data_IF_198839526618
#
_entry.id   IF_198839526618
#
_cell.length_a   1.000
_cell.length_b   1.000
_cell.length_c   1.000
_cell.angle_alpha   90.00
_cell.angle_beta   90.00
_cell.angle_gamma   90.00
#
_symmetry.space_group_name_H-M   'P 1'
#
loop_
_entity.id
_entity.type
_entity.pdbx_description
1 polymer ?
#
# COMPACT_ATOMS: atom_id res chain seq x y z
N UNK A 1 74.47 -14.80 25.25
CA UNK A 1 73.12 -15.04 24.87
C UNK A 1 72.33 -15.91 23.93
N UNK A 2 73.72 -16.86 23.52
CA UNK A 2 72.95 -17.90 22.51
C UNK A 2 72.32 -19.24 23.46
N UNK A 3 72.30 -19.06 24.74
CA UNK A 3 71.44 -20.36 25.50
C UNK A 3 70.24 -19.96 25.85
N UNK A 4 70.00 -18.31 25.57
CA UNK A 4 68.71 -18.21 25.53
C UNK A 4 67.62 -18.16 24.68
N UNK A 5 68.67 -18.21 23.44
CA UNK A 5 67.47 -18.83 22.22
C UNK A 5 67.46 -20.50 21.75
N UNK A 6 67.73 -21.15 22.32
CA UNK A 6 68.06 -22.49 22.15
C UNK A 6 66.76 -22.94 22.78
N UNK A 7 65.88 -22.24 24.03
CA UNK A 7 64.89 -22.46 25.01
C UNK A 7 64.08 -21.72 25.82
N UNK A 8 64.01 -20.73 24.17
CA UNK A 8 62.94 -19.64 24.51
C UNK A 8 61.03 -20.40 24.70
N UNK A 9 61.37 -21.65 23.77
CA UNK A 9 60.46 -22.31 23.58
C UNK A 9 59.73 -22.61 25.10
N UNK A 10 60.38 -23.16 25.69
CA UNK A 10 60.23 -23.49 26.88
C UNK A 10 60.45 -22.37 28.18
N UNK A 11 60.53 -21.40 27.80
CA UNK A 11 60.23 -19.85 28.62
C UNK A 11 59.09 -19.52 28.72
N UNK A 12 58.75 -19.76 27.32
CA UNK A 12 57.06 -19.32 26.27
C UNK A 12 56.09 -20.32 27.43
N UNK A 13 56.43 -21.51 27.28
CA UNK A 13 55.52 -23.06 28.08
C UNK A 13 55.22 -22.63 29.47
N UNK A 14 56.52 -22.60 30.08
CA UNK A 14 56.18 -22.10 30.93
C UNK A 14 55.36 -20.68 32.00
N UNK A 15 55.50 -19.31 30.95
CA UNK A 15 55.23 -18.15 31.44
C UNK A 15 53.36 -18.85 31.13
N UNK A 16 53.14 -19.29 29.98
CA UNK A 16 51.60 -19.85 29.80
C UNK A 16 51.18 -21.07 30.87
N UNK A 17 51.76 -21.78 31.06
CA UNK A 17 51.47 -22.87 32.34
C UNK A 17 51.23 -21.94 33.88
N UNK A 18 51.98 -20.85 34.05
CA UNK A 18 51.96 -19.54 35.03
C UNK A 18 50.82 -18.67 34.94
N UNK A 19 50.41 -18.51 33.55
CA UNK A 19 49.05 -17.45 32.92
C UNK A 19 47.81 -18.68 33.93
N UNK A 20 48.06 -19.68 33.00
CA UNK A 20 46.68 -20.94 33.45
C UNK A 20 46.97 -21.08 34.67
N UNK A 21 48.12 -21.16 35.42
CA UNK A 21 47.42 -21.35 37.28
C UNK A 21 46.73 -20.16 37.58
N UNK A 22 47.27 -19.18 37.29
CA UNK A 22 47.22 -18.22 37.66
C UNK A 22 45.51 -17.56 37.44
N UNK A 23 44.75 -18.22 36.73
CA UNK A 23 43.25 -18.14 35.97
C UNK A 23 42.75 -18.98 36.55
N UNK A 24 43.64 -20.60 37.13
CA UNK A 24 42.70 -21.56 37.55
C UNK A 24 42.70 -20.90 39.30
N UNK A 25 43.98 -20.41 39.61
CA UNK A 25 43.55 -20.05 41.23
C UNK A 25 42.75 -18.75 41.20
N UNK A 26 42.45 -17.58 40.63
CA UNK A 26 41.34 -16.58 40.23
C UNK A 26 39.63 -17.46 40.45
N UNK A 27 39.34 -18.35 39.56
CA UNK A 27 38.54 -18.95 39.68
C UNK A 27 37.93 -19.63 40.45
N UNK A 28 39.23 -20.43 41.28
CA UNK A 28 38.94 -21.48 42.43
C UNK A 28 38.50 -20.52 43.87
N UNK A 29 39.12 -18.96 43.86
CA UNK A 29 38.99 -18.17 44.94
C UNK A 29 38.13 -17.33 44.87
N UNK A 30 37.12 -17.50 43.90
CA UNK A 30 36.42 -16.34 43.54
C UNK A 30 34.84 -16.74 44.14
N UNK A 31 34.70 -15.95 44.90
CA UNK A 31 33.53 -16.51 45.89
C UNK A 31 32.36 -15.89 45.11
N UNK A 32 32.31 -15.30 44.17
CA UNK A 32 30.96 -14.93 43.44
C UNK A 32 29.92 -15.62 43.58
N UNK A 33 29.81 -16.76 44.10
CA UNK A 33 28.80 -17.69 43.86
C UNK A 33 27.51 -16.96 45.20
N UNK A 34 28.87 -16.96 46.25
CA UNK A 34 27.75 -16.80 47.24
C UNK A 34 28.07 -14.86 48.13
N UNK A 35 28.49 -13.94 46.44
CA UNK A 35 28.25 -12.78 46.72
C UNK A 35 26.41 -12.40 45.64
N UNK A 36 26.48 -13.56 44.71
CA UNK A 36 25.42 -13.39 44.33
C UNK A 36 24.10 -13.85 45.30
N UNK A 37 24.22 -14.88 45.52
CA UNK A 37 23.62 -15.62 46.20
C UNK A 37 23.18 -14.53 47.57
N UNK A 38 23.87 -13.86 48.19
CA UNK A 38 23.58 -12.78 49.04
C UNK A 38 22.48 -11.49 48.36
N UNK A 39 23.01 -11.21 47.29
CA UNK A 39 22.20 -10.16 46.09
C UNK A 39 20.82 -10.48 45.90
N UNK A 40 20.88 -12.12 45.75
CA UNK A 40 19.53 -12.53 45.51
C UNK A 40 18.33 -12.87 46.73
N UNK A 41 19.25 -12.78 48.00
CA UNK A 41 18.30 -12.97 49.67
C UNK A 41 18.26 -11.49 49.66
N UNK A 42 19.10 -10.41 49.20
CA UNK A 42 18.88 -9.10 50.09
C UNK A 42 17.57 -8.61 49.09
N UNK A 43 17.82 -9.17 47.91
CA UNK A 43 16.50 -8.41 46.50
C UNK A 43 15.13 -8.99 46.92
N UNK A 44 15.02 -10.48 47.58
CA UNK A 44 13.83 -11.17 48.38
C UNK A 44 13.38 -10.68 49.48
N UNK A 45 14.45 -10.51 50.02
CA UNK A 45 13.68 -10.03 51.40
C UNK A 45 12.86 -8.12 51.62
N UNK A 46 12.63 -7.48 50.66
CA UNK A 46 11.55 -6.51 51.08
C UNK A 46 10.71 -6.66 49.91
N UNK A 47 10.92 -8.29 48.99
CA UNK A 47 9.46 -8.41 48.54
C UNK A 47 8.59 -9.43 49.39
N UNK A 48 9.26 -10.00 50.47
CA UNK A 48 8.22 -10.63 51.34
C UNK A 48 8.04 -10.03 52.71
N UNK A 49 8.64 -8.87 52.90
CA UNK A 49 8.63 -8.23 54.19
C UNK A 49 7.38 -7.07 54.01
N UNK A 50 6.89 -6.64 52.73
CA UNK A 50 5.89 -5.88 52.37
C UNK A 50 5.20 -6.78 51.46
N UNK A 51 4.48 -7.18 52.74
CA UNK A 51 3.02 -8.25 52.55
C UNK A 51 1.98 -6.59 52.62
N UNK A 52 1.87 -5.81 51.07
CA UNK A 52 0.95 -5.20 50.99
C UNK A 52 -0.48 -5.90 50.86
N UNK A 53 -0.85 -5.28 52.32
CA UNK A 53 -2.47 -5.59 52.47
C UNK A 53 -3.35 -5.65 51.19
N UNK A 54 -3.79 -6.97 50.74
CA UNK A 54 -4.00 -6.86 49.43
C UNK A 54 -5.05 -6.49 49.38
N UNK A 55 -6.06 -5.06 48.82
CA UNK A 55 -6.80 -4.32 49.10
C UNK A 55 -8.50 -5.58 48.37
N UNK A 56 -9.05 -5.75 48.98
CA UNK A 56 -10.06 -7.05 49.08
C UNK A 56 -10.93 -6.89 47.92
N UNK A 57 -10.53 -8.21 47.04
CA UNK A 57 -10.77 -8.52 45.28
C UNK A 57 -12.15 -8.24 45.41
N UNK A 58 -12.56 -7.04 44.48
CA UNK A 58 -13.97 -7.03 44.19
C UNK A 58 -14.19 -7.98 43.15
N UNK A 59 -15.36 -9.08 44.30
CA UNK A 59 -15.61 -10.21 43.46
C UNK A 59 -17.26 -9.55 43.09
N UNK A 60 -17.76 -8.64 43.12
CA UNK A 60 -19.09 -8.38 42.67
C UNK A 60 -19.36 -8.86 41.03
N UNK A 61 -18.24 -8.64 40.50
CA UNK A 61 -18.34 -9.52 39.10
C UNK A 61 -18.98 -10.90 39.00
N UNK A 62 -17.83 -11.19 39.77
CA UNK A 62 -18.07 -13.13 39.91
C UNK A 62 -19.71 -13.63 40.90
N UNK A 63 -19.43 -13.01 41.42
CA UNK A 63 -20.79 -13.49 42.24
C UNK A 63 -22.20 -12.83 40.99
N UNK A 64 -22.44 -11.63 40.70
CA UNK A 64 -22.91 -11.48 39.35
C UNK A 64 -23.08 -12.82 38.40
N UNK A 65 -21.78 -13.32 37.66
CA UNK A 65 -21.73 -14.43 36.70
C UNK A 65 -21.80 -15.69 37.76
N UNK A 66 -21.90 -15.88 38.84
CA UNK A 66 -22.64 -17.32 39.81
C UNK A 66 -23.79 -17.12 39.36
N UNK A 67 -24.73 -15.92 40.01
CA UNK A 67 -25.53 -15.63 39.89
C UNK A 67 -26.61 -16.36 38.78
N UNK A 68 -25.87 -15.99 37.53
CA UNK A 68 -26.66 -16.06 35.86
C UNK A 68 -26.17 -17.10 35.75
N UNK A 69 -25.44 -18.21 36.18
CA UNK A 69 -24.90 -19.65 35.82
C UNK A 69 -25.66 -20.51 36.73
N UNK A 70 -26.16 -19.66 37.98
CA UNK A 70 -27.30 -20.87 38.43
C UNK A 70 -28.74 -20.51 38.36
N UNK A 71 -28.87 -19.26 37.07
CA UNK A 71 -30.35 -19.67 36.16
C UNK A 71 -30.83 -20.43 35.58
N UNK A 72 -31.16 -21.13 35.50
CA UNK A 72 -31.14 -22.48 33.96
C UNK A 72 -31.98 -21.25 32.95
N UNK A 73 -30.62 -20.65 32.33
CA UNK A 73 -31.20 -20.12 30.96
C UNK A 73 -30.98 -21.48 30.03
N UNK A 74 -32.21 -21.10 28.88
CA UNK A 74 -31.39 -21.81 28.00
C UNK A 74 -30.57 -21.45 27.08
N UNK A 75 -29.34 -22.42 26.94
CA UNK A 75 -28.19 -22.48 25.84
C UNK A 75 -28.70 -21.60 24.59
N UNK A 76 -28.56 -19.88 24.26
CA UNK A 76 -28.21 -19.24 23.37
C UNK A 76 -26.98 -19.62 22.60
N UNK A 77 -27.39 -20.37 21.77
CA UNK A 77 -26.01 -20.81 21.16
C UNK A 77 -25.76 -20.06 19.53
N UNK A 78 -26.30 -18.91 19.25
CA UNK A 78 -26.45 -18.10 18.26
C UNK A 78 -26.55 -16.84 18.84
N UNK A 79 -26.86 -16.25 20.09
CA UNK A 79 -27.39 -14.91 20.39
C UNK A 79 -26.36 -14.75 21.91
N UNK A 80 -24.94 -14.12 22.96
CA UNK A 80 -24.38 -13.34 21.89
C UNK A 80 -22.70 -13.65 20.95
N UNK A 81 -23.38 -15.26 21.25
CA UNK A 81 -22.07 -15.84 20.66
C UNK A 81 -22.90 -16.78 19.76
N UNK A 82 -22.08 -16.78 18.91
CA UNK A 82 -22.95 -17.38 17.12
C UNK A 82 -21.17 -18.86 17.18
N UNK A 83 -21.61 -19.69 18.18
CA UNK A 83 -20.68 -20.93 18.11
C UNK A 83 -20.31 -21.72 16.77
N UNK A 84 -21.82 -21.87 15.89
CA UNK A 84 -21.64 -22.27 14.83
C UNK A 84 -20.69 -21.75 13.39
N UNK A 85 -21.48 -20.24 13.94
CA UNK A 85 -20.14 -19.40 12.79
C UNK A 85 -19.68 -18.16 13.75
N UNK A 86 -18.71 -18.66 14.64
CA UNK A 86 -17.85 -17.43 15.41
C UNK A 86 -17.84 -16.18 14.49
N UNK A 87 -18.25 -15.25 14.83
CA UNK A 87 -17.89 -13.77 14.78
C UNK A 87 -16.27 -13.44 14.80
N UNK A 88 -15.39 -13.06 13.44
CA UNK A 88 -14.54 -13.02 13.85
C UNK A 88 -14.00 -11.82 13.97
N UNK A 89 -12.85 -11.65 14.76
CA UNK A 89 -12.79 -10.05 15.25
C UNK A 89 -10.85 -9.83 14.49
N UNK A 90 -10.30 -8.61 13.81
CA UNK A 90 -9.41 -8.11 14.01
C UNK A 90 -9.14 -6.79 14.48
N UNK A 91 -7.70 -6.88 14.38
CA UNK A 91 -7.23 -5.44 14.97
C UNK A 91 -7.14 -4.66 13.58
N UNK A 92 -7.14 -3.51 14.21
CA UNK A 92 -6.69 -2.40 12.94
C UNK A 92 -5.39 -1.94 13.64
N UNK A 93 -4.52 -1.98 12.45
CA UNK A 93 -3.19 -0.46 12.99
C UNK A 93 -2.75 -0.03 14.32
N UNK A 94 -4.30 0.76 14.44
CA UNK A 94 -4.42 1.83 15.54
C UNK A 94 -4.64 0.99 16.90
N UNK A 95 -4.63 -0.30 16.91
CA UNK A 95 -5.14 -1.05 18.04
C UNK A 95 -6.52 -1.35 18.81
N UNK A 96 -7.02 -0.75 17.47
CA UNK A 96 -8.84 -0.94 17.69
C UNK A 96 -9.20 -2.08 17.36
N UNK A 97 -10.10 -3.00 18.15
CA UNK A 97 -10.77 -3.90 17.89
C UNK A 97 -12.16 -4.30 17.13
N UNK A 98 -12.26 -4.39 15.79
CA UNK A 98 -13.03 -4.18 14.96
C UNK A 98 -13.97 -5.58 15.26
N UNK A 99 -15.25 -6.17 15.28
CA UNK A 99 -16.08 -6.93 14.44
C UNK A 99 -16.36 -7.23 13.37
N UNK A 100 -16.23 -8.09 12.62
CA UNK A 100 -16.55 -8.84 11.26
C UNK A 100 -18.17 -9.32 11.02
N UNK A 101 -19.06 -8.55 11.47
CA UNK A 101 -19.92 -9.04 11.05
C UNK A 101 -20.76 -9.07 9.48
N UNK A 102 -20.58 -8.38 8.75
CA UNK A 102 -21.39 -8.56 7.53
C UNK A 102 -20.25 -9.07 6.45
N UNK A 103 -18.73 -8.95 6.67
CA UNK A 103 -17.89 -8.90 6.16
C UNK A 103 -17.40 -7.79 5.31
N UNK A 104 -17.92 -6.64 5.30
CA UNK A 104 -17.73 -5.37 4.60
C UNK A 104 -17.05 -4.61 5.58
N UNK A 105 -16.44 -5.20 6.93
CA UNK A 105 -16.17 -4.16 7.51
C UNK A 105 -14.29 -4.03 7.33
N UNK A 106 -13.86 -5.51 6.84
CA UNK A 106 -12.67 -5.30 6.31
C UNK A 106 -12.14 -5.35 4.99
N UNK A 107 -11.03 -5.41 4.46
CA UNK A 107 -10.66 -5.87 3.29
C UNK A 107 -11.28 -5.00 2.26
N UNK A 108 -11.55 -5.29 1.01
CA UNK A 108 -12.07 -4.32 -0.11
C UNK A 108 -13.37 -3.97 -0.27
N UNK A 109 -14.48 -4.62 0.77
CA UNK A 109 -15.63 -4.24 1.34
C UNK A 109 -15.74 -2.92 2.01
N UNK A 110 -14.48 -2.46 2.81
CA UNK A 110 -14.59 -1.61 3.65
C UNK A 110 -13.90 -0.60 3.11
N UNK A 111 -13.76 0.21 1.80
CA UNK A 111 -13.20 0.75 1.03
C UNK A 111 -14.09 1.64 0.55
N UNK A 112 -14.06 2.93 0.65
CA UNK A 112 -15.27 3.72 -0.15
C UNK A 112 -14.08 4.69 -1.01
N UNK A 113 -15.23 4.81 -2.46
CA UNK A 113 -14.45 6.02 -3.40
C UNK A 113 -15.19 7.12 -2.50
N UNK A 114 -14.41 7.76 -2.94
CA UNK A 114 -14.44 9.21 -2.04
C UNK A 114 -14.89 10.43 -3.62
N UNK A 115 -14.17 9.99 -4.41
CA UNK A 115 -13.94 11.33 -5.72
C UNK A 115 -13.50 10.47 -6.79
N UNK A 116 -13.93 10.82 -8.35
CA UNK A 116 -13.13 10.31 -9.25
C UNK A 116 -13.36 11.82 -10.10
N UNK A 117 -12.18 12.02 -11.04
CA UNK A 117 -11.56 13.22 -11.35
C UNK A 117 -11.69 12.34 -12.86
N UNK A 118 -12.06 13.26 -13.92
CA UNK A 118 -11.73 12.59 -15.36
C UNK A 118 -10.78 13.11 -15.87
N UNK A 119 -10.06 11.78 -16.67
CA UNK A 119 -8.93 12.18 -17.28
C UNK A 119 -8.89 12.55 -18.68
N UNK A 120 -8.31 13.36 -19.67
CA UNK A 120 -8.77 14.12 -20.70
C UNK A 120 -7.49 13.60 -21.88
N UNK A 121 -7.87 12.57 -23.79
CA UNK A 121 -7.13 13.80 -23.88
C UNK A 121 -7.31 14.96 -24.95
N UNK A 122 -6.49 15.70 -24.64
CA UNK A 122 -6.65 16.87 -25.62
C UNK A 122 -5.72 17.32 -26.79
N UNK A 123 -6.58 17.26 -27.63
CA UNK A 123 -5.85 17.75 -29.16
C UNK A 123 -6.14 19.28 -29.76
N UNK A 124 -5.29 19.86 -30.20
CA UNK A 124 -4.80 21.27 -30.61
C UNK A 124 -3.66 21.40 -31.59
N UNK A 125 -4.63 22.18 -32.69
CA UNK A 125 -3.66 22.08 -34.08
C UNK A 125 -3.04 23.28 -33.69
N UNK A 126 -1.87 23.25 -33.91
CA UNK A 126 -0.54 24.43 -33.57
C UNK A 126 0.05 25.15 -34.96
N UNK A 127 -0.22 24.57 -36.08
CA UNK A 127 0.05 24.89 -37.62
C UNK A 127 0.61 23.85 -38.59
N UNK A 128 1.13 24.27 -39.75
CA UNK A 128 1.44 23.65 -40.35
C UNK A 128 2.97 23.73 -41.33
N UNK A 129 3.52 22.45 -41.26
CA UNK A 129 5.07 22.96 -42.23
C UNK A 129 4.81 22.51 -43.16
N UNK A 130 5.99 23.00 -44.34
CA UNK A 130 5.92 21.95 -45.61
C UNK A 130 5.48 22.68 -46.61
N UNK A 131 5.62 22.45 -47.78
CA UNK A 131 4.63 22.92 -48.83
C UNK A 131 3.87 21.46 -49.66
N UNK A 132 2.37 21.97 -50.15
CA UNK A 132 2.17 21.36 -50.77
C UNK A 132 3.05 20.19 -52.14
N UNK A 133 3.10 19.05 -52.47
CA UNK A 133 2.07 17.89 -51.74
C UNK A 133 2.42 17.74 -50.14
N UNK A 134 3.52 18.02 -49.67
CA UNK A 134 4.18 17.10 -48.26
C UNK A 134 4.28 18.33 -47.37
N UNK A 135 2.98 18.39 -47.55
CA UNK A 135 2.52 19.56 -46.16
C UNK A 135 1.98 18.76 -45.13
N UNK A 136 3.06 19.20 -43.89
CA UNK A 136 2.33 18.47 -42.34
C UNK A 136 2.02 19.23 -41.75
N UNK A 137 0.88 18.76 -40.77
CA UNK A 137 0.12 19.40 -39.73
C UNK A 137 0.51 19.36 -38.63
N UNK A 138 0.69 20.30 -37.24
CA UNK A 138 1.13 19.82 -36.36
C UNK A 138 -0.03 20.12 -35.49
N UNK A 139 0.27 19.03 -34.50
CA UNK A 139 -1.03 18.97 -33.30
C UNK A 139 0.13 18.97 -31.98
N UNK A 140 -0.57 19.90 -31.13
CA UNK A 140 -0.12 19.37 -29.36
C UNK A 140 -0.76 18.89 -28.90
N UNK A 141 -1.00 17.66 -28.09
CA UNK A 141 -1.57 16.32 -27.65
C UNK A 141 -1.08 16.43 -26.44
N UNK A 142 -2.26 16.17 -25.49
CA UNK A 142 -2.15 15.86 -23.82
C UNK A 142 -3.02 14.44 -23.45
N UNK A 143 -2.33 13.60 -23.24
CA UNK A 143 -3.06 11.99 -23.20
C UNK A 143 -3.01 11.73 -21.34
N UNK A 144 -3.73 12.76 -20.69
CA UNK A 144 -3.79 12.54 -19.12
C UNK A 144 -3.82 11.21 -18.92
N UNK A 145 -4.65 10.28 -19.54
CA UNK A 145 -5.33 8.85 -19.37
C UNK A 145 -3.95 7.67 -19.79
N UNK A 146 -2.77 8.44 -20.11
CA UNK A 146 -1.78 7.55 -20.10
C UNK A 146 -0.77 6.63 -19.24
N UNK A 147 -0.28 5.57 -19.42
CA UNK A 147 0.34 4.67 -18.51
C UNK A 147 1.49 5.41 -17.45
N UNK A 148 2.72 6.04 -18.57
CA UNK A 148 3.71 6.86 -18.29
C UNK A 148 3.31 8.05 -17.95
N UNK A 149 4.05 8.56 -16.93
CA UNK A 149 4.57 10.27 -16.67
C UNK A 149 5.05 10.80 -17.69
N UNK A 150 6.26 10.81 -18.37
CA UNK A 150 6.33 10.64 -19.64
C UNK A 150 5.36 11.15 -20.73
N UNK A 151 4.44 10.22 -21.31
CA UNK A 151 3.44 9.83 -22.05
C UNK A 151 2.24 10.91 -21.35
N UNK A 152 2.07 11.51 -20.43
CA UNK A 152 0.87 12.44 -19.80
C UNK A 152 1.51 14.01 -20.07
N UNK A 153 2.99 13.98 -20.41
CA UNK A 153 3.05 15.52 -20.79
C UNK A 153 2.47 16.04 -22.26
N UNK A 154 2.24 17.34 -22.13
CA UNK A 154 2.03 18.20 -23.29
C UNK A 154 2.97 17.59 -24.26
N UNK A 155 2.59 16.96 -25.63
CA UNK A 155 3.88 16.71 -26.34
C UNK A 155 3.24 17.06 -27.74
N UNK A 156 4.17 17.53 -29.30
CA UNK A 156 3.96 17.69 -30.25
C UNK A 156 4.01 16.89 -30.81
N UNK A 157 3.04 16.44 -32.02
CA UNK A 157 3.41 15.53 -32.74
C UNK A 157 3.06 15.95 -34.32
N UNK A 158 3.21 15.53 -35.75
CA UNK A 158 2.95 15.56 -36.93
C UNK A 158 2.40 14.55 -37.98
N UNK A 159 1.34 14.86 -38.75
CA UNK A 159 0.51 14.01 -39.29
C UNK A 159 0.35 14.94 -40.73
N UNK A 160 0.86 13.87 -41.56
CA UNK A 160 0.13 14.03 -43.40
C UNK A 160 -0.96 13.81 -44.01
N UNK A 161 -1.68 14.05 -44.77
CA UNK A 161 -3.23 13.70 -44.50
C UNK A 161 -2.89 12.27 -45.44
N UNK A 162 -4.26 11.49 -44.73
CA UNK A 162 -4.00 10.36 -44.75
C UNK A 162 -2.99 9.38 -44.13
N UNK A 163 -2.21 10.05 -43.43
CA UNK A 163 -1.02 8.82 -42.74
C UNK A 163 -0.99 9.47 -40.85
N UNK A 164 -0.57 8.37 -40.30
CA UNK A 164 -0.57 8.18 -39.02
C UNK A 164 0.33 9.14 -38.64
N UNK A 165 -0.14 10.03 -37.54
CA UNK A 165 1.03 10.61 -36.62
C UNK A 165 2.33 10.27 -36.20
N UNK A 166 3.34 11.09 -35.66
CA UNK A 166 4.44 10.84 -35.47
C UNK A 166 4.87 9.62 -34.26
N UNK A 167 3.57 9.55 -33.50
CA UNK A 167 3.95 8.61 -32.21
C UNK A 167 2.36 7.85 -32.15
N UNK A 168 1.83 7.40 -33.15
CA UNK A 168 0.86 6.61 -33.86
C UNK A 168 -0.45 6.91 -32.33
N UNK A 169 -0.92 7.93 -32.18
CA UNK A 169 -1.77 8.45 -31.44
C UNK A 169 -3.41 8.48 -32.49
N UNK A 170 -2.67 8.79 -33.47
CA UNK A 170 -4.04 9.17 -34.56
C UNK A 170 -3.58 9.00 -35.85
N UNK A 171 -4.18 9.09 -36.47
CA UNK A 171 -4.56 9.26 -38.26
C UNK A 171 -5.11 10.27 -38.88
N UNK A 172 -4.63 11.41 -39.41
CA UNK A 172 -5.34 12.65 -40.15
C UNK A 172 -6.02 11.59 -41.21
N UNK A 173 -7.33 11.91 -41.38
CA UNK A 173 -8.22 11.29 -42.57
C UNK A 173 -8.30 12.27 -44.07
N UNK A 174 -8.76 13.50 -42.54
CA UNK A 174 -9.02 14.57 -43.66
C UNK A 174 -8.91 15.84 -43.42
N UNK A 175 -9.02 16.96 -44.05
CA UNK A 175 -8.65 18.20 -43.70
C UNK A 175 -9.70 18.92 -44.08
N UNK A 176 -10.68 20.16 -44.01
CA UNK A 176 -11.25 21.24 -44.53
C UNK A 176 -10.42 22.43 -44.71
N UNK A 177 -10.54 23.31 -45.52
CA UNK A 177 -10.07 24.94 -46.24
C UNK A 177 -8.64 23.82 -47.15
N UNK A 178 -7.58 25.41 -47.24
CA UNK A 178 -7.01 25.29 -48.31
C UNK A 178 -5.43 24.13 -47.55
N UNK A 179 -4.54 23.71 -48.30
CA UNK A 179 -3.49 22.99 -47.76
C UNK A 179 -2.59 24.16 -46.53
N UNK A 180 -2.49 25.10 -46.84
CA UNK A 180 -1.96 26.40 -45.99
C UNK A 180 -2.64 26.66 -44.88
N UNK A 181 -3.51 26.72 -45.08
CA UNK A 181 -4.85 27.49 -44.15
C UNK A 181 -5.43 26.09 -43.98
N UNK A 182 -5.73 25.25 -43.44
CA UNK A 182 -6.48 24.83 -42.89
C UNK A 182 -8.31 25.02 -41.69
N UNK A 183 -9.22 25.10 -41.77
CA UNK A 183 -10.06 25.23 -40.57
C UNK A 183 -10.61 24.24 -40.02
N UNK A 184 -10.25 22.73 -40.49
CA UNK A 184 -11.02 21.58 -39.65
C UNK A 184 -9.59 20.33 -40.23
N UNK A 185 -9.96 19.45 -38.95
CA UNK A 185 -9.36 17.86 -39.20
C UNK A 185 -10.32 16.99 -38.98
N UNK A 186 -10.24 16.17 -39.70
CA UNK A 186 -11.00 14.93 -38.89
C UNK A 186 -9.70 14.06 -38.44
N UNK A 187 -9.72 13.68 -37.51
CA UNK A 187 -8.92 12.65 -36.89
C UNK A 187 -9.17 11.19 -36.56
N UNK A 188 -8.85 10.52 -36.92
CA UNK A 188 -9.17 8.58 -36.67
C UNK A 188 -8.50 8.54 -35.48
N UNK A 189 -8.83 8.20 -34.31
CA UNK A 189 -8.00 7.76 -32.92
C UNK A 189 -7.88 6.42 -33.47
N UNK A 190 -6.51 6.08 -32.69
CA UNK A 190 -5.86 5.06 -32.72
C UNK A 190 -6.99 4.19 -31.31
N UNK A 191 -6.55 2.90 -31.67
CA UNK A 191 -7.70 1.99 -30.75
C UNK A 191 -9.24 2.06 -31.19
N UNK A 192 -9.51 2.27 -32.56
CA UNK A 192 -10.85 2.29 -33.15
C UNK A 192 -11.77 2.68 -32.26
N UNK A 193 -11.21 4.22 -31.53
CA UNK A 193 -11.74 5.29 -30.70
C UNK A 193 -13.24 6.07 -31.36
N UNK A 194 -13.20 5.73 -32.92
CA UNK A 194 -13.82 6.70 -33.61
C UNK A 194 -13.25 8.06 -33.96
N UNK A 195 -13.83 8.79 -35.34
CA UNK A 195 -13.45 10.10 -35.48
C UNK A 195 -13.55 10.85 -34.99
N UNK A 196 -12.54 11.91 -34.59
CA UNK A 196 -13.01 13.32 -33.92
C UNK A 196 -12.72 14.65 -35.10
N UNK A 197 -13.16 15.44 -35.02
CA UNK A 197 -13.11 17.00 -35.27
C UNK A 197 -12.24 17.80 -34.55
N UNK A 198 -11.35 18.07 -34.68
CA UNK A 198 -10.76 19.21 -34.27
C UNK A 198 -10.50 20.79 -35.74
N UNK A 199 -11.00 21.82 -34.93
CA UNK A 199 -11.19 22.69 -35.61
C UNK A 199 -10.12 23.70 -35.25
N UNK A 200 -9.41 24.76 -36.32
CA UNK A 200 -8.39 25.29 -36.12
C UNK A 200 -8.79 26.61 -34.44
N UNK A 201 -7.96 26.58 -33.72
CA UNK A 201 -7.94 27.89 -32.78
C UNK A 201 -9.07 26.93 -31.21
N UNK A 202 -9.72 25.98 -31.69
CA UNK A 202 -9.99 25.12 -30.88
C UNK A 202 -9.49 24.16 -29.98
N UNK A 203 -9.41 23.54 -28.78
CA UNK A 203 -8.91 22.76 -27.85
C UNK A 203 -10.41 21.64 -27.88
N UNK A 204 -9.87 20.42 -29.10
CA UNK A 204 -10.79 19.39 -28.81
C UNK A 204 -10.57 18.45 -27.12
N UNK A 205 -11.16 18.13 -26.83
CA UNK A 205 -11.10 17.35 -25.23
C UNK A 205 -12.12 16.44 -25.29
N UNK A 206 -11.63 15.12 -24.74
CA UNK A 206 -12.73 14.03 -24.76
C UNK A 206 -12.03 13.07 -23.17
N UNK A 207 -12.79 12.85 -22.98
CA UNK A 207 -12.69 12.23 -21.36
C UNK A 207 -12.27 10.61 -21.85
N UNK A 208 -10.78 9.96 -21.53
CA UNK A 208 -10.27 8.48 -21.66
C UNK A 208 -10.43 7.86 -20.41
N UNK A 209 -10.21 8.53 -19.35
CA UNK A 209 -10.68 7.81 -18.17
C UNK A 209 -10.75 8.72 -17.29
N UNK A 210 -10.63 7.91 -15.48
CA UNK A 210 -10.53 8.80 -14.57
C UNK A 210 -9.21 8.23 -13.52
N UNK A 211 -9.26 9.42 -12.53
CA UNK A 211 -8.65 8.79 -11.22
C UNK A 211 -9.23 8.78 -10.38
N UNK A 212 -9.49 8.15 -9.16
CA UNK A 212 -10.09 7.69 -8.00
C UNK A 212 -9.05 8.41 -6.70
N UNK A 213 -10.35 8.94 -5.89
CA UNK A 213 -9.74 8.88 -4.34
C UNK A 213 -10.25 8.27 -3.85
N UNK A 214 -9.44 7.23 -2.41
CA UNK A 214 -10.61 6.26 -2.42
C UNK A 214 -9.31 5.90 -0.64
N UNK A 215 -10.80 5.49 0.32
CA UNK A 215 -10.69 5.56 1.92
C UNK A 215 -10.35 4.35 2.77
N UNK A 216 -10.13 3.80 2.81
CA UNK A 216 -9.79 2.45 4.06
C UNK A 216 -10.54 2.99 5.09
N UNK A 217 -11.29 2.92 5.29
CA UNK A 217 -12.45 3.07 7.10
C UNK A 217 -11.44 2.60 7.74
N UNK A 218 -11.18 1.26 7.81
CA UNK A 218 -10.61 0.87 9.16
C UNK A 218 -9.26 1.17 9.64
N UNK A 219 -8.53 2.16 8.49
CA UNK A 219 -6.77 2.35 8.98
C UNK A 219 -7.04 4.10 8.81
N UNK A 220 -8.21 4.08 8.21
CA UNK A 220 -8.46 6.27 8.23
C UNK A 220 -7.35 6.56 6.97
N UNK A 221 -7.01 5.65 6.39
CA UNK A 221 -5.88 5.63 4.96
C UNK A 221 -6.57 5.85 3.98
N UNK A 222 -6.41 7.56 3.67
CA UNK A 222 -6.41 7.77 1.92
C UNK A 222 -5.42 7.69 1.06
N UNK A 223 -6.07 6.91 0.05
CA UNK A 223 -5.13 6.84 -1.11
C UNK A 223 -5.72 8.11 -2.32
N UNK A 224 -5.15 8.84 -2.52
CA UNK A 224 -5.49 9.85 -3.16
C UNK A 224 -5.05 9.85 -4.88
N UNK A 225 -6.12 9.98 -5.60
CA UNK A 225 -5.76 10.35 -7.17
C UNK A 225 -4.87 8.82 -8.05
N UNK A 226 -5.59 7.85 -7.91
CA UNK A 226 -4.86 6.46 -8.04
C UNK A 226 -5.61 6.16 -9.31
N UNK A 227 -5.10 5.59 -10.56
CA UNK A 227 -5.19 5.48 -11.48
C UNK A 227 -5.51 3.81 -11.72
N UNK A 228 -5.59 3.26 -12.94
CA UNK A 228 -5.95 2.07 -13.31
C UNK A 228 -4.19 1.58 -13.28
N UNK A 229 -4.22 -0.19 -12.92
CA UNK A 229 -2.96 -0.53 -12.54
C UNK A 229 -2.60 -0.10 -11.29
N UNK A 230 -2.62 0.99 -10.78
CA UNK A 230 -2.24 0.95 -9.15
C UNK A 230 -2.43 0.14 -8.44
N UNK A 231 -1.46 -0.16 -7.30
CA UNK A 231 -1.57 -1.12 -6.33
C UNK A 231 -1.59 -0.64 -5.29
N UNK A 232 -2.71 -0.79 -4.39
CA UNK A 232 -3.16 -0.54 -3.15
C UNK A 232 -2.98 -1.57 -2.02
N UNK A 233 -1.92 -1.82 -0.80
CA UNK A 233 -2.29 -2.07 0.18
C UNK A 233 -2.78 -1.92 1.27
N UNK A 234 -3.73 -2.75 1.89
CA UNK A 234 -4.30 -2.61 3.08
C UNK A 234 -5.00 -4.04 3.18
N UNK A 235 -5.55 -4.78 4.57
CA UNK A 235 -6.10 -5.76 5.14
C UNK A 235 -4.91 -6.71 4.95
N UNK A 236 -3.48 -6.50 5.02
CA UNK A 236 -2.96 -7.71 4.95
C UNK A 236 -2.47 -8.28 3.36
N UNK A 237 -3.55 -7.47 2.32
CA UNK A 237 -3.54 -8.29 0.96
C UNK A 237 -3.24 -6.73 0.04
N UNK A 238 -2.80 -7.36 -1.17
CA UNK A 238 -2.41 -6.18 -2.02
C UNK A 238 -3.61 -6.06 -3.05
N UNK A 239 -4.28 -5.23 -3.51
CA UNK A 239 -5.03 -4.42 -3.94
C UNK A 239 -4.91 -4.31 -5.72
N UNK A 240 -5.38 -4.06 -6.72
CA UNK A 240 -4.91 -3.63 -7.95
C UNK A 240 -6.30 -3.19 -8.74
N UNK A 241 -6.21 -1.99 -9.19
CA UNK A 241 -7.50 -1.29 -10.09
C UNK A 241 -7.33 -1.63 -11.27
N UNK A 242 -8.47 -2.22 -11.61
CA UNK A 242 -8.61 -2.97 -12.80
C UNK A 242 -9.45 -1.96 -13.42
N UNK A 243 -10.18 -1.04 -12.96
CA UNK A 243 -11.13 -0.47 -13.99
C UNK A 243 -11.98 0.74 -13.11
N UNK A 244 -11.52 2.15 -13.62
CA UNK A 244 -12.30 3.23 -12.62
C UNK A 244 -13.30 3.79 -13.68
N UNK A 245 -14.66 4.07 -13.35
CA UNK A 245 -15.48 4.45 -14.17
C UNK A 245 -15.58 5.76 -13.50
N UNK A 246 -17.10 6.58 -13.86
CA UNK A 246 -17.33 7.78 -13.74
C UNK A 246 -17.77 8.01 -11.94
N UNK A 247 -18.47 6.71 -11.35
CA UNK A 247 -18.78 6.26 -10.33
C UNK A 247 -18.58 5.07 -9.48
N UNK A 248 -18.22 4.41 -10.28
CA UNK A 248 -17.42 3.03 -9.62
C UNK A 248 -16.02 2.53 -10.15
N UNK A 249 -15.43 2.15 -9.15
CA UNK A 249 -13.98 1.39 -9.19
C UNK A 249 -13.71 0.12 -9.00
N UNK A 250 -13.16 -0.51 -9.74
CA UNK A 250 -13.21 -2.23 -9.46
C UNK A 250 -11.94 -2.56 -9.16
N UNK A 251 -11.81 -2.73 -8.22
CA UNK A 251 -10.75 -3.72 -7.59
C UNK A 251 -10.40 -5.32 -7.39
N UNK A 252 -9.65 -5.89 -7.62
CA UNK A 252 -8.91 -6.97 -7.41
C UNK A 252 -8.19 -7.29 -6.63
N UNK A 253 -8.54 -8.08 -5.60
CA UNK A 253 -7.50 -8.47 -4.29
C UNK A 253 -6.29 -10.07 -5.26
N UNK A 254 -4.78 -8.77 -5.03
CA UNK A 254 -4.12 -10.31 -5.36
C UNK A 254 -4.14 -12.00 -4.64
N UNK A 255 -4.33 -12.22 -3.67
CA UNK A 255 -4.70 -13.77 -3.00
C UNK A 255 -5.87 -14.39 -3.44
N UNK A 256 -6.67 -13.77 -3.75
CA UNK A 256 -8.13 -14.29 -4.31
C UNK A 256 -8.37 -14.17 -5.96
N UNK A 257 -7.77 -13.36 -6.23
CA UNK A 257 -8.13 -12.62 -7.84
C UNK A 257 -9.83 -11.94 -8.02
N UNK A 258 -10.45 -12.20 -6.74
CA UNK A 258 -11.88 -11.44 -6.17
C UNK A 258 -11.93 -10.21 -7.28
N UNK A 259 -12.84 -9.92 -7.87
CA UNK A 259 -13.08 -8.70 -8.41
C UNK A 259 -14.22 -8.04 -7.04
N UNK A 260 -13.94 -6.41 -6.70
CA UNK A 260 -14.97 -5.89 -5.83
C UNK A 260 -15.35 -4.47 -6.74
N UNK A 261 -16.62 -3.76 -6.49
CA UNK A 261 -17.03 -2.86 -7.29
C UNK A 261 -17.60 -2.47 -6.52
N UNK A 262 -16.77 -0.72 -6.03
CA UNK A 262 -17.00 -0.05 -4.96
C UNK A 262 -17.80 1.28 -5.78
N UNK A 263 -18.39 1.46 -5.79
CA UNK A 263 -19.70 2.93 -6.17
C UNK A 263 -19.66 3.97 -5.71
N UNK A 264 -19.33 4.95 -6.40
CA UNK A 264 -19.62 6.83 -5.14
C UNK A 264 -20.71 6.25 -4.48
N UNK A 265 -20.74 6.90 -3.47
CA UNK A 265 -22.12 7.03 -2.30
C UNK A 265 -22.88 8.52 -2.76
#
# INVERSE_FOLDING_TARGET
>A
MEQLKEHYEKAILGLAMLALVYVAYGVLTDNSEEAIAEQIQARSRPALEQKKEMSPMDMRGYHGTLARLEKDEPLNLSNPHNLFNPVQWRVTRQGTTLKVELGNEIGAGAIELIETRPLYLKIEYRGTTGTAPNTRYRFAVTREAAETKKKRLRMTTSAMLNDKDTRDIFTLIDREGAPADPTAFVLQLANNAGNVTVEKGKLFQRIDGYTATLKYKPDNKTYANKRVRDKLFFADDGHNIVAIGKREVVLSTASTSKRTTIRLR
#
